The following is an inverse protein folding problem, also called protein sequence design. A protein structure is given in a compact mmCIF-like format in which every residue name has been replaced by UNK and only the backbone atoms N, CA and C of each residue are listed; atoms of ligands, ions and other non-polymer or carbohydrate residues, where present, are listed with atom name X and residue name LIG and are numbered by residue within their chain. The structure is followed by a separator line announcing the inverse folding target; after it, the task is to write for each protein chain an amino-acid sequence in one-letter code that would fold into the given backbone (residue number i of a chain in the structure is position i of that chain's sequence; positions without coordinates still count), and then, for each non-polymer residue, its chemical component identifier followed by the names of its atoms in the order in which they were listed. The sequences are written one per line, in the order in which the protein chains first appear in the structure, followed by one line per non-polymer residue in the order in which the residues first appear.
data_IF_768480355593
#
_entry.id   IF_768480355593
#
_cell.length_a   1.000
_cell.length_b   1.000
_cell.length_c   1.000
_cell.angle_alpha   90.00
_cell.angle_beta   90.00
_cell.angle_gamma   90.00
#
_symmetry.space_group_name_H-M   'P 1'
#
loop_
_entity.id
_entity.type
_entity.pdbx_description
1 polymer ?
#
# COMPACT_ATOMS: atom_id res chain seq x y z
N UNK A 1 -7.34 15.10 8.01
CA UNK A 1 -7.46 16.06 7.07
C UNK A 1 -6.77 15.98 5.77
N UNK A 2 -7.55 15.47 4.86
CA UNK A 2 -6.88 15.42 3.60
C UNK A 2 -6.36 16.89 3.29
N UNK A 3 -5.24 17.14 2.95
CA UNK A 3 -4.00 18.52 2.39
C UNK A 3 -4.92 18.50 0.65
N UNK A 4 -5.61 19.36 0.54
CA UNK A 4 -6.69 19.92 -0.86
C UNK A 4 -5.47 20.77 -1.33
N UNK A 5 -4.28 20.81 -1.02
CA UNK A 5 -3.16 22.42 -1.88
C UNK A 5 -2.94 21.79 -2.85
N UNK A 6 -2.56 20.42 -3.26
CA UNK A 6 -2.07 19.75 -4.43
C UNK A 6 -2.58 19.41 -5.55
N UNK A 7 -4.15 20.10 -5.67
CA UNK A 7 -5.23 20.08 -6.24
C UNK A 7 -5.15 19.84 -7.82
N UNK A 8 -4.23 20.53 -8.48
CA UNK A 8 -3.57 20.74 -9.80
C UNK A 8 -2.77 19.35 -10.35
N UNK A 9 -2.39 18.59 -9.18
CA UNK A 9 -1.21 17.18 -9.52
C UNK A 9 -2.73 16.25 -9.56
N UNK A 10 -3.42 16.40 -9.10
CA UNK A 10 -4.45 15.32 -9.00
C UNK A 10 -5.67 15.46 -10.02
N UNK A 11 -5.94 16.47 -10.81
CA UNK A 11 -6.23 16.85 -12.07
C UNK A 11 -5.97 17.90 -12.93
N UNK A 12 -4.87 17.84 -13.79
CA UNK A 12 -4.33 18.59 -14.52
C UNK A 12 -4.85 19.89 -15.30
N UNK A 13 -4.93 20.64 -14.80
CA UNK A 13 -5.41 21.76 -15.49
C UNK A 13 -4.42 21.61 -16.81
N UNK A 14 -5.08 20.98 -18.04
CA UNK A 14 -4.19 21.69 -19.16
C UNK A 14 -4.66 22.83 -19.21
N UNK A 15 -3.20 23.42 -19.72
CA UNK A 15 -2.99 24.72 -19.47
C UNK A 15 -3.87 25.69 -21.43
N UNK A 16 -4.87 26.49 -21.10
CA UNK A 16 -5.12 26.63 -22.38
C UNK A 16 -4.12 27.16 -23.43
N UNK A 17 -3.62 26.82 -23.65
CA UNK A 17 -2.84 26.85 -25.10
C UNK A 17 -3.53 27.82 -26.04
N UNK A 18 -5.19 27.30 -26.17
CA UNK A 18 -5.67 28.30 -26.90
C UNK A 18 -7.36 28.58 -26.64
N UNK A 19 -7.46 30.14 -26.39
CA UNK A 19 -8.88 30.77 -25.78
C UNK A 19 -9.63 30.23 -26.89
N UNK A 20 -9.91 29.33 -27.75
CA UNK A 20 -10.94 29.28 -28.86
C UNK A 20 -10.91 27.69 -28.50
N UNK A 21 -10.49 26.66 -27.59
CA UNK A 21 -11.30 25.35 -27.19
C UNK A 21 -12.17 25.21 -26.72
N UNK A 22 -13.78 25.45 -26.98
CA UNK A 22 -14.78 25.08 -26.93
C UNK A 22 -15.02 23.73 -25.69
N UNK A 23 -14.22 22.96 -26.48
CA UNK A 23 -14.35 21.09 -25.26
C UNK A 23 -13.59 21.33 -24.37
N UNK A 24 -12.37 21.71 -24.51
CA UNK A 24 -11.23 22.20 -23.28
C UNK A 24 -12.23 22.79 -22.10
N UNK A 25 -13.01 24.10 -22.14
CA UNK A 25 -13.64 25.20 -21.69
C UNK A 25 -15.04 24.45 -21.05
N UNK A 26 -15.48 23.65 -22.05
CA UNK A 26 -17.11 23.18 -21.66
C UNK A 26 -16.50 21.76 -20.67
N UNK A 27 -15.27 21.03 -20.91
CA UNK A 27 -15.00 19.93 -19.98
C UNK A 27 -14.68 20.15 -18.29
N UNK A 28 -13.86 21.81 -18.26
CA UNK A 28 -13.46 22.06 -17.19
C UNK A 28 -14.52 22.73 -16.43
N UNK A 29 -15.72 23.34 -16.69
CA UNK A 29 -16.92 23.89 -16.38
C UNK A 29 -17.74 22.97 -15.79
N UNK A 30 -17.68 21.58 -16.93
CA UNK A 30 -18.77 20.18 -16.07
C UNK A 30 -18.10 19.64 -14.97
N UNK A 31 -16.46 19.56 -14.99
CA UNK A 31 -15.80 19.05 -13.56
C UNK A 31 -15.90 19.89 -13.24
N UNK A 32 -15.79 21.00 -13.16
CA UNK A 32 -15.97 22.65 -11.34
C UNK A 32 -17.80 22.45 -10.98
N UNK A 33 -18.32 21.82 -12.21
CA UNK A 33 -19.65 21.76 -11.59
C UNK A 33 -20.04 20.34 -10.65
N UNK A 34 -19.42 19.18 -11.26
CA UNK A 34 -19.28 17.52 -10.63
C UNK A 34 -18.57 17.80 -9.34
N UNK A 35 -17.43 18.47 -9.38
CA UNK A 35 -16.72 18.91 -8.26
C UNK A 35 -17.46 19.50 -6.79
N UNK A 36 -18.60 20.40 -7.06
CA UNK A 36 -19.11 21.51 -6.00
C UNK A 36 -20.36 20.34 -6.00
N UNK A 37 -20.66 19.71 -7.10
CA UNK A 37 -21.98 18.81 -6.63
C UNK A 37 -21.63 17.54 -4.96
N UNK A 38 -20.19 16.91 -5.90
CA UNK A 38 -19.47 16.43 -5.38
C UNK A 38 -19.13 16.82 -3.60
N UNK A 39 -18.69 17.80 -3.41
CA UNK A 39 -18.56 18.57 -2.24
C UNK A 39 -20.05 18.42 -1.00
N UNK A 40 -20.54 19.04 -2.13
CA UNK A 40 -22.44 19.36 -1.59
C UNK A 40 -22.93 17.89 -0.92
N UNK A 41 -22.66 17.00 -2.08
CA UNK A 41 -23.13 15.56 -1.69
C UNK A 41 -22.51 14.98 -0.10
N UNK A 42 -21.36 15.11 -0.16
CA UNK A 42 -20.36 15.11 1.15
C UNK A 42 -20.96 15.63 2.59
N UNK A 43 -21.06 16.63 2.55
CA UNK A 43 -21.75 17.61 3.64
C UNK A 43 -23.18 16.88 4.15
N UNK A 44 -23.93 16.63 2.99
CA UNK A 44 -24.95 16.06 2.97
C UNK A 44 -25.40 14.73 3.75
N UNK A 45 -24.11 13.18 3.25
CA UNK A 45 -24.11 12.81 4.19
C UNK A 45 -23.67 12.62 5.74
N UNK A 46 -23.06 14.00 6.15
CA UNK A 46 -23.12 14.01 7.47
C UNK A 46 -24.38 14.60 8.01
N UNK A 47 -24.73 15.42 6.96
CA UNK A 47 -26.21 15.77 7.82
C UNK A 47 -27.55 14.23 7.96
N UNK A 48 -26.98 13.47 7.29
CA UNK A 48 -28.13 12.35 6.91
C UNK A 48 -27.96 11.70 8.32
N UNK A 49 -26.47 11.35 8.69
CA UNK A 49 -25.93 10.70 9.54
C UNK A 49 -26.37 11.40 10.81
N UNK A 50 -26.55 12.71 11.22
CA UNK A 50 -26.99 13.57 12.39
C UNK A 50 -28.59 13.21 12.59
N UNK A 51 -29.37 12.82 11.53
CA UNK A 51 -30.69 12.72 11.35
C UNK A 51 -31.08 11.04 10.59
N UNK A 52 -30.70 9.84 11.48
CA UNK A 52 -31.12 8.97 11.00
C UNK A 52 -32.60 8.60 10.63
N UNK A 53 -33.12 7.93 9.45
CA UNK A 53 -34.13 7.82 8.98
C UNK A 53 -35.48 8.85 8.70
N UNK A 54 -34.91 10.13 8.89
CA UNK A 54 -36.07 11.60 8.63
C UNK A 54 -35.94 11.26 7.09
N UNK A 55 -34.85 11.04 6.18
CA UNK A 55 -35.00 11.69 5.09
C UNK A 55 -33.33 11.48 4.37
N UNK A 56 -33.09 10.94 2.85
CA UNK A 56 -31.93 10.31 2.24
C UNK A 56 -31.25 11.70 1.49
N UNK A 57 -31.21 12.53 2.09
CA UNK A 57 -31.14 13.77 1.23
C UNK A 57 -29.62 13.82 0.19
N UNK A 58 -28.38 12.90 1.31
CA UNK A 58 -27.26 12.81 -0.09
C UNK A 58 -28.03 12.16 -1.48
N UNK A 59 -28.79 10.96 -1.07
CA UNK A 59 -28.79 10.63 -2.39
C UNK A 59 -30.08 11.02 -2.85
N UNK A 60 -31.15 11.80 -2.34
CA UNK A 60 -32.04 12.52 -3.41
C UNK A 60 -31.02 13.42 -4.04
N UNK A 61 -30.63 14.06 -3.46
CA UNK A 61 -29.35 15.18 -4.18
C UNK A 61 -28.62 14.53 -5.15
N UNK A 62 -27.87 13.83 -4.78
CA UNK A 62 -27.03 12.97 -6.37
C UNK A 62 -27.95 12.49 -7.42
N UNK A 63 -29.26 12.09 -7.01
CA UNK A 63 -30.15 11.75 -8.33
C UNK A 63 -30.67 13.29 -8.98
N UNK A 64 -31.24 14.15 -8.59
CA UNK A 64 -31.69 15.37 -8.76
C UNK A 64 -30.43 15.79 -9.29
N UNK A 65 -29.38 16.03 -8.89
CA UNK A 65 -28.04 16.59 -9.14
C UNK A 65 -27.90 16.30 -10.73
N UNK A 66 -27.91 14.98 -11.07
CA UNK A 66 -27.01 14.07 -11.96
C UNK A 66 -25.85 13.64 -11.70
N UNK A 67 -25.15 13.69 -9.81
CA UNK A 67 -23.79 13.39 -9.54
C UNK A 67 -23.70 11.88 -9.98
N UNK A 68 -22.69 11.89 -10.89
CA UNK A 68 -22.16 10.51 -11.32
C UNK A 68 -22.20 9.43 -10.00
N UNK A 69 -21.86 8.44 -10.76
CA UNK A 69 -21.96 7.03 -9.77
C UNK A 69 -19.97 7.27 -8.35
N UNK A 70 -19.22 7.12 -9.69
CA UNK A 70 -18.00 7.46 -9.72
C UNK A 70 -17.79 8.45 -8.48
N UNK A 71 -18.04 9.59 -8.32
CA UNK A 71 -17.69 10.69 -7.35
C UNK A 71 -18.63 10.27 -6.07
N UNK A 72 -19.91 9.38 -6.47
CA UNK A 72 -20.93 9.18 -4.97
C UNK A 72 -20.23 7.70 -4.07
N UNK A 73 -19.21 7.01 -4.76
CA UNK A 73 -18.25 6.24 -4.02
C UNK A 73 -17.38 6.82 -3.20
N UNK A 74 -16.55 7.56 -4.77
CA UNK A 74 -15.51 8.41 -4.19
C UNK A 74 -16.33 8.93 -2.78
N UNK A 75 -16.84 9.97 -2.34
CA UNK A 75 -17.54 11.10 -1.30
C UNK A 75 -17.58 9.90 -0.33
N UNK A 76 -18.71 8.86 -0.63
CA UNK A 76 -18.98 7.99 0.38
C UNK A 76 -17.70 7.59 1.41
N UNK A 77 -16.83 6.85 0.37
CA UNK A 77 -15.81 6.27 0.80
C UNK A 77 -14.78 7.26 1.82
N UNK A 78 -14.38 8.12 0.88
CA UNK A 78 -13.43 9.34 1.75
C UNK A 78 -14.55 10.24 3.34
N UNK A 79 -16.34 9.93 2.74
CA UNK A 79 -16.21 10.00 4.23
C UNK A 79 -16.19 8.93 4.92
N UNK A 80 -16.24 8.00 5.08
CA UNK A 80 -16.10 6.67 5.82
C UNK A 80 -14.92 6.83 6.41
N UNK A 81 -13.61 7.49 5.71
CA UNK A 81 -12.24 7.26 6.07
C UNK A 81 -12.45 8.17 7.24
N UNK A 82 -12.99 9.63 7.06
CA UNK A 82 -12.77 10.21 8.03
C UNK A 82 -13.14 9.92 9.11
N UNK A 83 -14.31 9.22 9.25
CA UNK A 83 -14.96 8.53 10.27
C UNK A 83 -14.15 7.36 11.22
N UNK A 84 -12.64 7.11 10.72
CA UNK A 84 -12.15 5.99 10.53
C UNK A 84 -13.02 5.16 10.57
N UNK A 85 -13.97 4.73 9.65
CA UNK A 85 -14.80 3.62 9.82
C UNK A 85 -14.33 2.70 8.39
N UNK A 86 -13.46 2.25 8.52
CA UNK A 86 -12.10 1.47 7.12
C UNK A 86 -12.69 0.17 6.48
N UNK A 87 -13.45 -0.37 6.71
CA UNK A 87 -13.88 -1.19 6.51
C UNK A 87 -14.85 -0.68 5.57
N UNK A 88 -16.20 -0.05 6.00
CA UNK A 88 -17.03 0.76 5.17
C UNK A 88 -16.48 1.63 3.66
N UNK A 89 -15.31 2.30 4.48
CA UNK A 89 -14.48 3.36 3.40
C UNK A 89 -13.88 2.16 2.07
N UNK A 90 -13.43 0.93 2.43
CA UNK A 90 -13.03 0.35 1.47
C UNK A 90 -13.71 -0.24 0.50
N UNK A 91 -14.92 -0.49 0.62
CA UNK A 91 -16.11 -1.42 -0.10
C UNK A 91 -16.68 0.04 -0.79
N UNK A 92 -16.28 1.07 -0.54
CA UNK A 92 -16.36 1.84 -1.58
C UNK A 92 -15.46 2.42 -2.07
N UNK A 93 -14.24 2.59 -2.12
CA UNK A 93 -13.06 3.33 -2.43
C UNK A 93 -12.32 1.68 -2.98
N UNK A 94 -13.05 0.47 -3.39
CA UNK A 94 -12.36 -0.06 -4.15
C UNK A 94 -13.17 -0.58 -5.85
N UNK A 95 -14.15 0.74 -6.04
CA UNK A 95 -14.71 0.16 -6.96
C UNK A 95 -13.87 0.71 -8.47
N UNK A 96 -13.58 -0.38 -9.28
CA UNK A 96 -13.03 0.18 -10.44
C UNK A 96 -13.03 1.32 -11.30
N UNK A 97 -14.13 2.24 -11.00
CA UNK A 97 -14.80 2.95 -11.94
C UNK A 97 -13.78 4.72 -11.55
N UNK A 98 -13.70 4.37 -9.93
CA UNK A 98 -12.34 5.23 -9.07
C UNK A 98 -11.17 5.92 -9.66
N UNK A 99 -10.70 6.91 -9.67
CA UNK A 99 -9.87 7.91 -10.18
C UNK A 99 -8.90 7.15 -8.52
N UNK A 100 -7.78 6.90 -9.12
CA UNK A 100 -6.38 6.67 -8.24
C UNK A 100 -5.73 7.87 -7.77
N UNK A 101 -6.49 9.07 -7.67
CA UNK A 101 -6.03 10.35 -7.36
C UNK A 101 -5.53 10.76 -5.78
N UNK A 102 -6.43 9.41 -5.14
CA UNK A 102 -5.80 9.58 -3.65
C UNK A 102 -5.12 8.43 -3.00
N UNK A 103 -4.62 7.52 -4.37
CA UNK A 103 -4.20 6.03 -3.65
C UNK A 103 -3.27 6.78 -2.72
N UNK A 104 -2.01 7.23 -2.86
CA UNK A 104 -1.23 7.43 -1.69
C UNK A 104 -1.54 7.39 -0.38
N UNK A 105 -2.41 8.71 -0.75
CA UNK A 105 -2.89 9.27 1.09
C UNK A 105 -3.66 8.22 1.89
N UNK A 106 -4.96 7.22 0.79
CA UNK A 106 -5.22 6.23 1.49
C UNK A 106 -4.30 5.29 1.76
N UNK A 107 -3.39 4.09 1.09
CA UNK A 107 -2.71 3.66 1.41
C UNK A 107 -1.72 4.02 2.67
N UNK A 108 -1.43 5.36 2.92
CA UNK A 108 -0.38 5.58 4.07
C UNK A 108 -1.33 5.62 5.18
N UNK A 109 -2.83 6.16 4.75
CA UNK A 109 -3.69 5.92 6.05
C UNK A 109 -3.75 4.78 6.63
N UNK A 110 -4.32 3.87 5.35
CA UNK A 110 -4.33 2.28 6.00
C UNK A 110 -3.37 1.70 6.67
N UNK A 111 -2.35 2.09 5.96
CA UNK A 111 -0.80 0.92 6.59
C UNK A 111 -0.66 1.70 8.15
N UNK A 112 -0.72 3.04 8.26
CA UNK A 112 -0.99 3.71 9.70
C UNK A 112 -1.71 3.17 10.58
N UNK A 113 -2.45 2.82 10.33
CA UNK A 113 -3.60 2.53 11.05
C UNK A 113 -3.23 1.33 12.41
N UNK A 114 -2.91 0.55 12.20
CA UNK A 114 -2.42 -0.56 13.29
C UNK A 114 -1.30 0.54 14.25
N UNK A 115 -0.65 1.25 13.86
CA UNK A 115 0.52 2.13 14.34
C UNK A 115 -0.10 3.31 15.06
N UNK A 116 -1.25 3.62 15.09
CA UNK A 116 -1.78 4.28 15.68
C UNK A 116 -2.93 4.20 16.74
N UNK A 117 -3.33 2.52 16.45
CA UNK A 117 -4.02 2.15 17.21
C UNK A 117 -3.25 0.88 18.33
N UNK A 118 -1.95 2.32 19.16
CA UNK A 118 -1.45 1.58 19.98
C UNK A 118 -2.14 0.33 21.57
N UNK A 119 -3.19 0.98 20.93
CA UNK A 119 -4.28 0.38 22.43
C UNK A 119 -4.73 -1.00 22.32
N UNK A 120 -4.15 -1.12 20.96
CA UNK A 120 -4.26 -3.28 21.10
C UNK A 120 -3.46 -3.83 21.02
N UNK A 121 -3.23 -4.48 21.51
CA UNK A 121 -2.14 -5.93 22.44
C UNK A 121 -1.07 -6.34 20.77
N UNK A 122 -0.66 -6.58 21.10
CA UNK A 122 0.91 -6.65 20.40
C UNK A 122 0.57 -7.45 19.06
N UNK A 123 -0.16 -8.39 18.93
CA UNK A 123 -0.85 -9.21 17.86
C UNK A 123 -1.06 -8.28 16.76
N UNK A 124 -2.15 -7.08 17.30
CA UNK A 124 -2.30 -6.02 16.40
C UNK A 124 -1.68 -5.07 15.54
N UNK A 125 -0.41 -4.86 16.21
CA UNK A 125 0.35 -3.90 15.70
C UNK A 125 0.52 -3.91 14.50
N UNK A 126 1.16 -5.54 13.82
CA UNK A 126 0.79 -6.10 12.49
C UNK A 126 -0.31 -5.92 11.85
N UNK A 127 -0.86 -5.89 12.24
CA UNK A 127 -2.76 -6.09 11.15
C UNK A 127 -2.87 -5.02 9.73
N UNK A 128 -1.84 -5.32 8.83
CA UNK A 128 -2.04 -4.83 7.55
C UNK A 128 -3.18 -5.05 6.17
N UNK A 129 -4.74 -6.16 7.27
CA UNK A 129 -5.12 -6.62 6.35
C UNK A 129 -6.28 -5.71 5.22
N UNK A 130 -6.64 -4.51 5.99
CA UNK A 130 -7.37 -3.39 5.15
C UNK A 130 -6.41 -2.82 4.04
N UNK A 131 -5.19 -2.57 4.34
CA UNK A 131 -4.39 -1.85 3.74
C UNK A 131 -3.72 -3.04 2.57
N UNK A 132 -3.93 -4.42 2.77
CA UNK A 132 -3.34 -5.48 1.57
C UNK A 132 -4.95 -5.49 0.79
N UNK A 133 -5.94 -5.53 1.69
CA UNK A 133 -7.29 -5.30 0.83
C UNK A 133 -7.53 -4.52 -0.29
N UNK A 134 -7.15 -3.48 0.09
CA UNK A 134 -7.11 -1.90 -0.87
C UNK A 134 -6.11 -2.46 -1.77
N UNK A 135 -5.18 -2.58 -1.82
CA UNK A 135 -4.45 -2.80 -2.34
C UNK A 135 -4.62 -3.98 -3.79
N UNK A 136 -4.99 -4.79 -3.38
CA UNK A 136 -5.43 -6.03 -4.19
C UNK A 136 -6.67 -5.67 -5.17
N UNK A 137 -7.24 -4.93 -4.21
CA UNK A 137 -8.84 -4.92 -5.19
C UNK A 137 -8.58 -3.44 -5.89
N UNK A 138 -8.16 -2.45 -5.47
CA UNK A 138 -7.79 -1.55 -6.46
C UNK A 138 -6.86 -1.29 -7.39
N UNK A 139 -5.86 -1.98 -7.00
CA UNK A 139 -4.75 -1.93 -7.72
C UNK A 139 -4.17 -0.61 -8.05
N UNK A 140 -4.03 0.00 -7.14
CA UNK A 140 -2.84 1.69 -6.77
C UNK A 140 -1.84 1.97 -7.84
N UNK A 141 -2.03 3.37 -8.48
CA UNK A 141 -0.76 3.65 -9.18
C UNK A 141 -0.13 4.38 -7.96
N UNK A 142 0.78 4.33 -7.36
CA UNK A 142 1.58 5.46 -6.44
C UNK A 142 2.38 6.14 -7.24
N UNK A 143 2.40 7.56 -6.60
CA UNK A 143 3.29 8.70 -7.04
C UNK A 143 4.16 8.67 -6.22
N UNK A 144 4.10 8.67 -4.49
CA UNK A 144 4.80 8.88 -3.82
C UNK A 144 5.73 7.70 -3.61
N UNK A 145 7.30 8.21 -3.33
CA UNK A 145 8.21 7.14 -2.76
C UNK A 145 7.45 6.48 -1.39
N UNK A 146 6.96 7.48 -0.47
CA UNK A 146 6.63 7.25 0.87
C UNK A 146 5.60 5.93 0.87
N UNK A 147 4.19 6.37 -0.08
CA UNK A 147 3.33 5.22 0.21
C UNK A 147 3.78 4.10 -0.42
N UNK A 148 4.82 4.00 -1.13
CA UNK A 148 5.13 2.59 -1.85
C UNK A 148 5.65 2.04 -0.88
N UNK A 149 6.94 2.54 -0.21
CA UNK A 149 7.19 1.92 0.96
C UNK A 149 6.78 1.78 1.76
N UNK A 150 5.77 2.59 2.45
CA UNK A 150 4.29 1.90 3.48
C UNK A 150 3.97 0.34 3.01
N UNK A 151 3.82 0.25 1.64
CA UNK A 151 3.18 -0.52 1.43
C UNK A 151 3.93 -1.67 1.04
N UNK A 152 5.15 -1.10 0.55
CA UNK A 152 6.30 -2.25 0.66
C UNK A 152 6.42 -2.88 1.91
N UNK A 153 6.46 -2.38 2.65
CA UNK A 153 6.81 -2.95 3.93
C UNK A 153 5.63 -3.40 4.89
N UNK A 154 4.47 -3.44 4.55
CA UNK A 154 3.24 -4.33 4.75
C UNK A 154 3.08 -5.41 4.13
N UNK A 155 3.17 -5.08 3.28
CA UNK A 155 4.09 -6.80 2.05
C UNK A 155 4.79 -7.70 2.57
N UNK A 156 6.25 -6.90 2.90
CA UNK A 156 7.51 -8.05 2.93
C UNK A 156 7.04 -8.11 4.21
N UNK A 157 6.38 -7.60 5.57
CA UNK A 157 6.01 -8.44 7.07
C UNK A 157 4.97 -9.31 6.88
N UNK A 158 4.11 -9.44 5.58
CA UNK A 158 3.16 -10.13 5.77
C UNK A 158 3.14 -11.66 4.54
N UNK A 159 4.14 -11.40 3.61
CA UNK A 159 3.93 -12.46 2.35
C UNK A 159 5.20 -11.57 1.67
N UNK A 160 6.11 -12.78 2.04
CA UNK A 160 7.85 -13.06 1.46
C UNK A 160 7.59 -12.94 -0.15
N UNK A 161 7.31 -13.71 -0.48
CA UNK A 161 7.34 -14.10 -2.00
C UNK A 161 6.51 -13.52 -2.96
N UNK A 162 5.46 -12.61 -2.06
CA UNK A 162 4.39 -11.40 -3.22
C UNK A 162 5.65 -10.13 -2.88
N UNK A 163 5.88 -9.95 -1.41
CA UNK A 163 6.77 -8.89 -1.69
C UNK A 163 8.29 -8.56 -2.95
N UNK A 164 8.75 -9.64 -2.52
CA UNK A 164 9.46 -10.47 -4.08
C UNK A 164 9.15 -9.96 -5.08
N UNK A 165 8.06 -10.57 -5.52
CA UNK A 165 7.26 -10.24 -6.50
C UNK A 165 6.96 -9.12 -7.27
N UNK A 166 6.60 -8.63 -6.14
CA UNK A 166 6.49 -6.98 -6.14
C UNK A 166 7.64 -5.92 -6.80
N UNK A 167 8.51 -6.02 -5.89
CA UNK A 167 9.86 -5.69 -6.17
C UNK A 167 10.42 -5.78 -7.60
N UNK A 168 9.91 -6.91 -8.34
CA UNK A 168 10.48 -7.28 -9.58
C UNK A 168 9.50 -6.52 -10.63
N UNK A 169 8.46 -5.53 -10.55
CA UNK A 169 8.04 -4.68 -11.12
C UNK A 169 8.64 -3.61 -11.41
N UNK A 170 9.73 -2.87 -10.52
CA UNK A 170 10.33 -2.01 -10.44
C UNK A 170 11.67 -2.22 -11.22
N UNK A 171 11.87 -0.52 -12.02
CA UNK A 171 13.88 -0.65 -12.65
C UNK A 171 14.61 -1.16 -11.63
N UNK A 172 15.34 -1.77 -12.13
CA UNK A 172 16.75 -2.31 -11.03
C UNK A 172 17.02 -1.55 -9.98
N UNK A 173 17.41 -0.35 -9.67
CA UNK A 173 17.94 0.95 -8.93
C UNK A 173 16.72 0.81 -8.02
N UNK A 174 15.35 0.60 -8.02
CA UNK A 174 14.34 0.90 -6.90
C UNK A 174 14.14 -0.80 -6.77
N UNK A 175 14.20 -1.68 -7.29
CA UNK A 175 14.12 -2.91 -7.27
C UNK A 175 15.40 -4.05 -6.25
N UNK A 176 16.68 -3.24 -6.34
CA UNK A 176 17.50 -3.36 -4.87
C UNK A 176 16.81 -2.72 -3.84
N UNK A 177 16.57 -1.33 -3.80
CA UNK A 177 16.27 -1.35 -2.49
C UNK A 177 15.21 -1.76 -1.75
N UNK A 178 14.13 -2.08 -2.33
CA UNK A 178 13.19 -2.86 -2.02
C UNK A 178 13.66 -4.34 -1.57
N UNK A 179 14.60 -5.22 -2.30
CA UNK A 179 14.88 -6.07 -2.30
C UNK A 179 15.89 -6.11 -0.90
N UNK A 180 16.57 -5.03 -0.95
CA UNK A 180 17.21 -4.94 0.63
C UNK A 180 16.50 -4.68 1.95
N UNK A 181 15.17 -3.83 1.85
CA UNK A 181 14.29 -3.96 2.86
C UNK A 181 13.79 -4.94 3.20
N UNK A 182 13.28 -5.64 2.36
CA UNK A 182 12.72 -6.78 2.55
C UNK A 182 13.58 -8.16 3.28
N UNK A 183 14.68 -8.17 2.88
CA UNK A 183 15.79 -8.95 3.81
C UNK A 183 15.69 -8.33 5.47
N UNK A 184 16.17 -6.49 5.07
CA UNK A 184 15.89 -6.34 6.35
C UNK A 184 14.64 -6.52 7.09
N UNK A 185 13.54 -6.57 6.88
CA UNK A 185 12.59 -7.08 7.53
C UNK A 185 12.18 -8.57 8.14
N UNK A 186 13.44 -9.20 7.23
CA UNK A 186 13.34 -10.62 7.84
C UNK A 186 14.37 -10.35 9.38
N UNK A 187 15.15 -9.75 8.91
CA UNK A 187 16.07 -9.88 10.10
C UNK A 187 15.66 -9.16 11.57
N UNK A 188 15.01 -8.32 10.93
CA UNK A 188 14.11 -7.09 12.53
C UNK A 188 13.12 -8.38 12.86
N UNK A 189 12.77 -9.84 12.45
CA UNK A 189 11.86 -10.11 13.38
C UNK A 189 12.83 -11.55 13.26
N UNK A 190 13.37 -11.57 14.69
CA UNK A 190 13.95 -12.67 14.90
C UNK A 190 13.77 -14.19 15.37
N UNK A 191 12.09 -13.89 15.51
CA UNK A 191 11.61 -15.10 16.20
C UNK A 191 10.77 -15.82 14.60
N UNK A 192 10.35 -14.98 14.17
CA UNK A 192 10.03 -15.73 12.91
C UNK A 192 11.18 -15.56 11.71
N UNK A 193 12.47 -15.62 11.85
CA UNK A 193 13.41 -15.72 11.46
C UNK A 193 13.97 -17.43 10.28
N UNK A 194 13.34 -18.58 11.09
CA UNK A 194 13.25 -19.61 10.49
C UNK A 194 12.21 -19.81 9.46
N UNK A 195 11.36 -19.55 9.62
CA UNK A 195 10.11 -20.09 8.35
C UNK A 195 9.88 -18.53 7.68
N UNK A 196 10.33 -17.52 7.91
CA UNK A 196 10.19 -16.15 6.54
C UNK A 196 11.41 -16.82 6.12
N UNK A 197 12.72 -16.61 6.55
CA UNK A 197 14.06 -16.79 6.44
C UNK A 197 14.19 -18.11 5.16
N UNK A 198 13.49 -19.64 5.42
CA UNK A 198 13.06 -20.18 4.87
C UNK A 198 12.53 -19.91 3.29
N UNK A 199 11.43 -18.73 3.25
CA UNK A 199 10.59 -19.01 1.77
C UNK A 199 11.26 -18.43 1.02
N UNK A 200 12.07 -16.71 1.72
CA UNK A 200 13.18 -16.27 0.67
C UNK A 200 14.35 -16.63 0.26
N UNK A 201 14.60 -17.65 1.15
CA UNK A 201 15.58 -18.55 0.72
C UNK A 201 15.80 -20.18 -0.06
N UNK A 202 14.02 -20.41 -0.10
CA UNK A 202 13.95 -21.28 -1.21
C UNK A 202 13.59 -20.60 -2.54
N UNK A 203 13.50 -18.92 -2.57
CA UNK A 203 12.37 -18.61 -3.58
C UNK A 203 13.47 -18.35 -4.86
N UNK A 204 13.34 -18.55 -6.22
CA UNK A 204 14.20 -18.73 -7.39
C UNK A 204 14.34 -16.86 -7.05
N UNK A 205 15.72 -16.93 -6.82
CA UNK A 205 15.83 -15.89 -7.16
C UNK A 205 16.63 -15.63 -8.55
N UNK A 206 16.73 -14.46 -9.18
CA UNK A 206 18.06 -13.96 -10.27
C UNK A 206 19.51 -13.64 -9.82
N UNK A 207 20.26 -13.57 -10.49
CA UNK A 207 21.85 -13.85 -10.40
C UNK A 207 21.97 -12.30 -9.70
N UNK A 208 21.03 -11.40 -9.97
CA UNK A 208 21.04 -9.54 -9.40
C UNK A 208 20.87 -10.20 -8.21
N UNK A 209 19.47 -10.25 -8.14
CA UNK A 209 19.28 -10.64 -6.54
C UNK A 209 20.15 -11.53 -5.72
N UNK A 210 20.80 -12.59 -6.33
CA UNK A 210 21.68 -13.12 -5.43
C UNK A 210 23.14 -12.59 -5.18
N UNK A 211 23.11 -11.76 -6.00
CA UNK A 211 24.62 -10.62 -5.85
C UNK A 211 24.43 -9.92 -4.48
N UNK A 212 23.33 -9.09 -4.95
CA UNK A 212 22.31 -8.26 -3.57
C UNK A 212 22.19 -8.83 -2.66
N UNK A 213 21.80 -10.06 -2.42
CA UNK A 213 21.16 -10.69 -1.23
C UNK A 213 22.77 -10.65 -0.68
N UNK A 214 23.87 -11.49 -1.36
CA UNK A 214 25.32 -12.17 -0.57
C UNK A 214 25.64 -10.32 0.05
N UNK A 215 26.08 -9.31 -0.96
CA UNK A 215 26.46 -8.17 -0.48
C UNK A 215 25.31 -7.75 0.80
N UNK A 216 24.98 -7.48 1.00
CA UNK A 216 23.89 -6.51 1.67
C UNK A 216 23.59 -7.37 3.14
N UNK A 217 24.21 -8.70 3.08
CA UNK A 217 24.78 -9.95 4.01
C UNK A 217 26.15 -9.50 4.95
N UNK A 218 26.51 -9.24 3.76
CA UNK A 218 27.85 -8.99 3.95
C UNK A 218 28.61 -7.66 4.25
N UNK A 219 27.76 -7.00 4.02
CA UNK A 219 27.99 -5.36 4.61
C UNK A 219 27.57 -4.60 6.29
N UNK A 220 28.51 -3.59 6.59
CA UNK A 220 27.74 -2.78 7.29
C UNK A 220 27.44 -3.30 9.19
N UNK A 221 26.40 -3.18 9.34
CA UNK A 221 26.07 -3.66 10.77
C UNK A 221 25.14 -4.91 10.37
N UNK A 222 24.76 -5.40 9.66
CA UNK A 222 24.04 -6.14 8.90
C UNK A 222 24.71 -7.44 9.31
N UNK A 223 26.25 -7.66 8.81
CA UNK A 223 26.98 -8.68 9.08
C UNK A 223 27.33 -9.24 9.98
N UNK A 224 27.22 -8.17 11.42
CA UNK A 224 27.41 -8.71 12.61
C UNK A 224 26.28 -9.24 13.05
N UNK A 225 24.87 -9.18 12.63
CA UNK A 225 23.75 -10.01 12.70
C UNK A 225 23.78 -11.10 13.13
N UNK A 226 23.20 -12.24 14.36
CA UNK A 226 23.14 -13.77 13.73
C UNK A 226 22.53 -14.33 12.68
N UNK A 227 21.44 -13.22 12.38
CA UNK A 227 20.58 -13.65 11.53
C UNK A 227 21.49 -13.56 9.79
N UNK A 228 22.07 -12.82 9.70
CA UNK A 228 22.79 -12.06 8.65
C UNK A 228 23.39 -13.54 8.32
N UNK A 229 24.45 -14.33 8.70
CA UNK A 229 24.78 -15.91 9.08
C UNK A 229 24.47 -16.99 9.07
N UNK A 230 23.00 -17.17 9.72
CA UNK A 230 21.96 -18.17 9.25
C UNK A 230 21.42 -18.05 7.88
N UNK A 231 20.74 -16.66 7.39
CA UNK A 231 20.22 -16.94 5.79
C UNK A 231 21.05 -17.08 4.98
N UNK A 232 22.57 -16.87 5.15
CA UNK A 232 23.95 -17.43 4.09
C UNK A 232 23.78 -18.73 4.32
N UNK A 233 23.92 -19.30 5.03
CA UNK A 233 24.00 -20.69 5.38
C UNK A 233 23.25 -21.04 4.75
N UNK A 234 22.00 -20.82 5.12
CA UNK A 234 20.75 -21.53 4.45
C UNK A 234 20.55 -21.29 2.98
N UNK A 235 21.20 -20.46 2.42
CA UNK A 235 20.97 -19.91 0.76
C UNK A 235 21.73 -20.85 0.49
N UNK A 236 23.21 -21.06 0.98
CA UNK A 236 24.36 -22.17 0.59
C UNK A 236 23.97 -23.40 0.18
N UNK A 237 22.85 -23.95 1.32
CA UNK A 237 22.41 -24.97 1.35
C UNK A 237 21.55 -25.23 -0.02
N UNK A 238 20.57 -24.53 0.21
CA UNK A 238 19.67 -24.01 -1.05
C UNK A 238 20.35 -24.39 -1.98
N UNK A 239 21.63 -23.96 -2.36
CA UNK A 239 22.04 -23.65 -4.18
C UNK A 239 22.74 -24.80 -4.21
N UNK A 240 23.08 -25.66 -3.01
CA UNK A 240 24.19 -26.56 -3.46
C UNK A 240 25.70 -25.77 -3.28
N UNK A 241 25.89 -25.01 -3.17
CA UNK A 241 27.29 -23.90 -2.63
C UNK A 241 27.70 -24.61 -1.58
N UNK A 242 27.20 -25.20 -0.10
CA UNK A 242 27.29 -25.70 0.60
C UNK A 242 27.13 -26.87 0.72
N UNK A 243 27.72 -27.85 -0.10
CA UNK A 243 27.69 -29.29 -0.22
C UNK A 243 28.73 -29.96 1.23
N UNK A 244 28.18 -29.25 2.11
CA UNK A 244 28.82 -30.10 3.96
C UNK A 244 27.55 -30.70 4.38
N UNK A 245 28.04 -31.61 5.17
CA UNK A 245 26.87 -32.41 6.16
C UNK A 245 27.17 -31.86 7.39
N UNK A 246 27.85 -30.92 7.57
CA UNK A 246 27.96 -30.46 9.07
C UNK A 246 26.73 -29.47 9.47
N UNK A 247 26.63 -28.55 8.16
CA UNK A 247 25.60 -27.39 8.55
C UNK A 247 24.01 -28.22 8.76
N UNK A 248 23.87 -29.53 8.90
CA UNK A 248 22.78 -30.24 8.87
C UNK A 248 22.32 -30.63 10.47
N UNK A 249 23.57 -30.99 10.96
CA UNK A 249 23.49 -31.74 12.33
C UNK A 249 23.44 -30.45 13.03
N UNK A 250 23.35 -28.82 13.21
CA UNK A 250 23.59 -28.17 13.68
C UNK A 250 22.44 -27.19 13.93
N UNK A 251 21.00 -27.54 12.69
CA UNK A 251 20.27 -27.16 12.46
C UNK A 251 19.02 -28.17 12.87
N UNK A 252 19.37 -29.63 13.20
CA UNK A 252 18.80 -30.45 14.08
C UNK A 252 18.33 -30.72 15.01
N UNK A 253 19.46 -29.74 15.98
CA UNK A 253 19.82 -29.95 16.91
C UNK A 253 19.16 -28.64 17.99
N UNK A 254 17.80 -28.73 18.17
CA UNK A 254 17.18 -28.03 19.51
C UNK A 254 17.43 -28.87 20.84
N UNK A 255 17.69 -28.26 21.83
CA UNK A 255 17.58 -28.96 23.05
C UNK A 255 15.87 -27.42 23.13
#
# INVERSE_FOLDING_TARGET
MLDFTEYNNVFPSAGIINPYDHKGASAIETFRKSFRESFLYYLLLDHDDIHPGRSQWADGFAEEAGLPKKYQFLMRGLWHMDRKEFKYAIENLTQPSLPTSFADEITIALVRLPLANKRSSSASQNDYTLALAYFHAAQPVFTSSEALELLFGALARTNVIEALDFSRRYPEWIRQQLFEKLVASILEQPEKLGARGKELVSASLTGEEESWFQEFLRRGEVRKTKGASVLLKMRGVVTGRLSSTAALEHLAGFP
#
